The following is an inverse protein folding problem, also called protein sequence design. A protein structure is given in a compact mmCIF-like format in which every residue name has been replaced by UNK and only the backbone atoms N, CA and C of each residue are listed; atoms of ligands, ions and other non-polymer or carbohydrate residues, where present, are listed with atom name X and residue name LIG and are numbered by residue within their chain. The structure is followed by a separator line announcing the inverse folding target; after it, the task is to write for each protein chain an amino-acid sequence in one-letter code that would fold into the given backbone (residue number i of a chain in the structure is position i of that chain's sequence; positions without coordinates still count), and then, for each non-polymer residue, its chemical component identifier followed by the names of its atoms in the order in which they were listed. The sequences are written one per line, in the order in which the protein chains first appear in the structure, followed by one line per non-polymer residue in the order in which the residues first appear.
data_IF_228683933013
#
_entry.id   IF_228683933013
#
_cell.length_a   1.000
_cell.length_b   1.000
_cell.length_c   1.000
_cell.angle_alpha   90.00
_cell.angle_beta   90.00
_cell.angle_gamma   90.00
#
_symmetry.space_group_name_H-M   'P 1'
#
loop_
_entity.id
_entity.type
_entity.pdbx_description
1 polymer ?
#
# COMPACT_ATOMS: atom_id res chain seq x y z
N UNK A 1 6.48 -18.68 14.53
CA UNK A 1 7.41 -17.52 14.99
C UNK A 1 6.25 -16.82 15.83
N UNK A 2 6.73 -17.15 16.70
CA UNK A 2 5.69 -16.03 18.11
C UNK A 2 6.67 -14.64 18.24
N UNK A 3 5.89 -13.64 18.08
CA UNK A 3 6.75 -12.34 18.03
C UNK A 3 6.64 -11.84 19.47
N UNK A 4 7.31 -12.06 20.00
CA UNK A 4 7.93 -11.32 21.36
C UNK A 4 7.62 -9.87 21.27
N UNK A 5 6.81 -9.41 21.47
CA UNK A 5 7.04 -7.65 21.64
C UNK A 5 7.37 -7.44 23.21
N UNK A 6 8.39 -6.45 23.39
CA UNK A 6 9.06 -6.47 24.83
C UNK A 6 7.86 -5.75 25.58
N UNK A 7 7.84 -6.16 26.55
CA UNK A 7 6.39 -5.31 27.70
C UNK A 7 6.47 -3.80 27.49
N UNK A 8 7.59 -3.22 27.03
CA UNK A 8 7.48 -1.64 27.11
C UNK A 8 6.84 -1.62 25.16
N UNK A 9 6.39 -2.20 24.37
CA UNK A 9 6.12 -1.80 23.01
C UNK A 9 4.94 -2.12 22.91
N UNK A 10 3.80 -1.69 22.56
CA UNK A 10 1.86 -1.95 22.31
C UNK A 10 1.47 -1.37 21.21
N UNK A 11 1.25 -2.31 20.50
CA UNK A 11 0.24 -2.31 19.51
C UNK A 11 -1.28 -1.54 19.41
N UNK A 12 -1.56 -0.44 18.54
CA UNK A 12 -2.76 -0.41 19.21
C UNK A 12 -3.50 0.28 17.44
N UNK A 13 -4.61 0.44 17.75
CA UNK A 13 -5.54 1.03 16.34
C UNK A 13 -6.41 1.45 17.48
N UNK A 14 -6.49 3.30 16.98
CA UNK A 14 -7.42 4.42 17.14
C UNK A 14 -8.19 3.73 16.71
N UNK A 15 -9.47 5.41 17.61
CA UNK A 15 -10.38 5.30 17.58
C UNK A 15 -11.11 5.86 15.25
N UNK A 16 -9.86 6.82 14.93
CA UNK A 16 -9.49 6.83 13.41
C UNK A 16 -9.49 5.57 12.48
N UNK A 17 -9.26 4.10 12.92
CA UNK A 17 -8.93 3.53 12.18
C UNK A 17 -6.69 3.86 12.21
N UNK A 18 -6.34 4.31 12.60
CA UNK A 18 -4.74 4.49 12.65
C UNK A 18 -4.43 3.40 13.38
N UNK A 19 -3.34 2.52 12.99
CA UNK A 19 -2.63 1.65 13.33
C UNK A 19 -1.24 1.89 14.15
N UNK A 20 -0.73 2.10 14.92
CA UNK A 20 0.21 2.52 16.11
C UNK A 20 0.94 1.24 16.23
N UNK A 21 2.63 1.87 16.74
CA UNK A 21 2.95 1.37 17.77
C UNK A 21 3.29 2.19 18.69
N UNK A 22 2.87 2.12 19.86
CA UNK A 22 3.37 2.98 21.10
C UNK A 22 4.48 2.31 22.32
N UNK A 23 5.35 3.16 22.87
CA UNK A 23 6.04 2.88 23.77
C UNK A 23 6.30 3.08 24.80
N UNK A 24 6.50 2.73 25.85
CA UNK A 24 6.71 3.38 27.06
C UNK A 24 8.06 3.97 27.13
N UNK A 25 8.33 5.54 27.74
CA UNK A 25 9.10 5.67 28.52
C UNK A 25 9.30 5.87 29.64
N UNK A 26 10.11 5.45 29.98
CA UNK A 26 10.34 5.34 31.37
C UNK A 26 10.86 6.46 32.22
N UNK A 27 11.81 7.46 31.32
CA UNK A 27 12.21 8.78 32.02
C UNK A 27 10.87 9.80 32.03
N UNK A 28 9.94 9.42 30.91
CA UNK A 28 8.93 10.47 31.26
C UNK A 28 7.61 10.00 31.48
N UNK A 29 7.75 8.63 32.05
CA UNK A 29 6.27 8.14 32.80
C UNK A 29 5.25 8.27 31.70
N UNK A 30 5.28 8.21 30.58
CA UNK A 30 4.52 8.06 29.67
C UNK A 30 4.33 7.52 28.33
N UNK A 31 3.28 6.89 27.73
CA UNK A 31 3.35 6.38 26.40
C UNK A 31 3.54 7.07 25.04
N UNK A 32 4.87 7.07 24.62
CA UNK A 32 5.42 7.84 23.31
C UNK A 32 4.98 6.97 21.91
N UNK A 33 4.10 7.75 21.35
CA UNK A 33 4.15 7.01 19.67
C UNK A 33 5.44 7.05 19.06
N UNK A 34 5.83 5.96 18.67
CA UNK A 34 6.92 4.95 18.29
C UNK A 34 6.76 5.30 16.52
N UNK A 35 5.29 5.00 15.72
CA UNK A 35 5.53 4.60 14.40
C UNK A 35 3.71 4.39 14.19
N UNK A 36 3.62 5.42 13.09
CA UNK A 36 1.93 4.92 12.43
C UNK A 36 2.44 4.01 11.25
N UNK A 37 1.54 2.76 11.23
CA UNK A 37 1.83 1.90 10.10
C UNK A 37 0.98 2.12 8.88
N UNK A 38 0.00 2.55 8.94
CA UNK A 38 -1.03 2.98 7.63
C UNK A 38 -1.49 4.72 7.68
N UNK A 39 0.08 5.53 7.73
CA UNK A 39 -0.28 7.12 7.64
C UNK A 39 -0.17 7.79 6.09
N UNK A 40 0.91 6.46 5.62
CA UNK A 40 1.34 7.25 3.76
C UNK A 40 0.06 6.56 2.93
N UNK A 41 -0.17 7.60 1.89
CA UNK A 41 -1.27 7.82 1.14
C UNK A 41 -1.25 6.23 0.47
N UNK A 42 -0.49 5.23 0.18
CA UNK A 42 -0.30 4.23 -0.74
C UNK A 42 -0.39 3.22 0.02
N UNK A 43 -0.51 3.31 2.04
CA UNK A 43 -1.32 2.39 3.12
C UNK A 43 -2.13 2.42 3.14
N UNK A 44 -3.51 3.40 2.61
CA UNK A 44 -4.66 3.04 2.30
C UNK A 44 -5.34 1.85 1.17
N UNK A 45 -6.28 1.58 1.78
CA UNK A 45 -7.01 0.22 1.19
C UNK A 45 -7.34 0.79 -0.12
N UNK A 46 -7.18 -0.16 -1.50
CA UNK A 46 -8.17 0.55 -3.05
C UNK A 46 -7.51 1.79 -3.36
N UNK A 47 -6.29 2.29 -3.13
CA UNK A 47 -6.07 3.61 -3.74
C UNK A 47 -5.99 3.90 -5.14
N UNK A 48 -5.17 2.50 -5.58
CA UNK A 48 -4.75 1.73 -7.00
C UNK A 48 -6.04 0.66 -7.10
N UNK A 49 -6.76 0.93 -8.14
CA UNK A 49 -7.46 -0.18 -9.07
C UNK A 49 -7.18 -1.42 -9.33
N UNK A 50 -7.04 -2.65 -9.87
CA UNK A 50 -6.45 -3.65 -10.42
C UNK A 50 -5.20 -3.36 -11.08
N UNK A 51 -3.94 -4.20 -10.95
CA UNK A 51 -3.39 -4.32 -11.54
C UNK A 51 -2.31 -2.53 -11.79
N UNK A 52 -3.03 -2.02 -10.54
CA UNK A 52 -1.72 -0.36 -10.30
C UNK A 52 -0.83 -0.87 -9.59
N UNK A 53 0.23 -0.20 -8.96
CA UNK A 53 0.73 0.09 -8.03
C UNK A 53 1.05 1.67 -7.68
N UNK A 54 1.13 1.37 -6.30
CA UNK A 54 1.38 2.94 -5.66
C UNK A 54 2.31 3.05 -5.22
N UNK A 55 3.21 4.63 -6.09
CA UNK A 55 4.53 5.15 -5.45
C UNK A 55 4.18 5.89 -4.36
N UNK A 56 5.08 6.04 -3.54
CA UNK A 56 5.19 6.96 -2.60
C UNK A 56 5.49 7.92 -3.01
N UNK A 57 6.61 8.22 -4.00
CA UNK A 57 7.16 9.53 -4.01
C UNK A 57 6.58 10.30 -4.96
N UNK A 58 5.48 10.17 -5.75
CA UNK A 58 4.60 11.11 -6.36
C UNK A 58 3.34 10.99 -6.39
N UNK A 59 2.88 10.56 -4.82
CA UNK A 59 1.53 9.78 -4.71
C UNK A 59 0.86 9.77 -5.75
N UNK A 60 1.45 8.56 -6.99
CA UNK A 60 0.45 8.31 -8.24
C UNK A 60 0.42 6.63 -8.18
N UNK A 61 -0.63 6.02 -8.78
CA UNK A 61 -0.69 5.03 -9.23
C UNK A 61 -0.04 4.91 -11.04
N UNK A 62 0.62 3.99 -10.78
CA UNK A 62 1.03 3.49 -12.41
C UNK A 62 0.27 1.88 -12.62
N UNK A 63 0.15 1.77 -13.59
CA UNK A 63 0.62 0.39 -13.88
C UNK A 63 1.51 -0.36 -14.19
N UNK A 64 1.33 -1.83 -13.77
CA UNK A 64 2.53 -2.68 -13.76
C UNK A 64 3.07 -2.76 -15.31
N UNK A 65 3.97 -3.50 -14.99
CA UNK A 65 4.74 -3.19 -16.58
C UNK A 65 4.03 -4.34 -17.08
N UNK A 66 3.92 -4.11 -18.41
CA UNK A 66 3.29 -5.07 -19.07
C UNK A 66 1.86 -4.75 -19.54
N UNK A 67 1.50 -3.87 -18.29
CA UNK A 67 -0.38 -3.64 -18.19
C UNK A 67 -0.39 -1.76 -18.92
N UNK A 68 -1.44 -1.53 -19.35
CA UNK A 68 -1.75 -0.42 -19.42
C UNK A 68 -3.59 0.57 -18.69
N UNK A 69 -3.50 1.66 -18.74
CA UNK A 69 -5.04 1.73 -18.41
C UNK A 69 -6.39 1.26 -18.86
N UNK A 70 -6.60 0.78 -18.47
CA UNK A 70 -8.41 0.11 -18.48
C UNK A 70 -9.08 1.64 -19.04
N UNK A 71 -9.49 2.33 -18.23
CA UNK A 71 -10.00 3.69 -18.43
C UNK A 71 -8.69 4.96 -18.89
N UNK A 72 -8.64 5.05 -19.74
CA UNK A 72 -7.34 6.60 -20.22
C UNK A 72 -8.02 7.68 -19.68
N UNK A 73 -9.45 8.05 -19.61
CA UNK A 73 -9.71 9.32 -19.54
C UNK A 73 -10.35 9.48 -18.12
N UNK A 74 -10.11 8.47 -17.64
CA UNK A 74 -10.51 8.25 -15.76
C UNK A 74 -8.97 8.77 -15.32
N UNK A 75 -7.89 8.14 -16.00
CA UNK A 75 -6.28 8.32 -15.53
C UNK A 75 -5.71 9.53 -15.57
N UNK A 76 -6.06 10.43 -16.60
CA UNK A 76 -5.50 11.40 -17.07
C UNK A 76 -6.66 12.38 -16.10
N UNK A 77 -7.56 12.13 -15.12
CA UNK A 77 -8.11 13.19 -14.02
C UNK A 77 -8.12 12.20 -12.81
N UNK A 78 -6.87 11.33 -12.63
CA UNK A 78 -6.50 11.34 -11.64
C UNK A 78 -7.08 10.04 -10.63
N UNK A 79 -8.51 9.64 -11.44
CA UNK A 79 -9.17 8.16 -11.40
C UNK A 79 -8.77 7.25 -11.23
N UNK A 80 -8.08 6.42 -10.59
CA UNK A 80 -7.27 5.19 -10.54
C UNK A 80 -8.09 4.19 -10.28
N UNK A 81 -9.44 4.56 -9.66
CA UNK A 81 -10.17 3.22 -9.57
C UNK A 81 -11.17 2.22 -10.68
N UNK A 82 -10.85 2.43 -11.34
CA UNK A 82 -10.73 1.50 -12.65
C UNK A 82 -9.79 0.29 -13.02
N UNK A 83 -8.73 0.36 -12.72
CA UNK A 83 -6.95 -0.18 -12.73
C UNK A 83 -7.05 0.03 -14.17
N UNK A 84 -5.75 -0.89 -14.32
CA UNK A 84 -5.09 -1.57 -15.97
C UNK A 84 -5.08 -2.68 -16.01
N UNK A 85 -5.56 -2.51 -17.75
CA UNK A 85 -5.44 -4.24 -18.10
C UNK A 85 -4.07 -4.61 -19.13
N UNK A 86 -3.73 -6.19 -19.09
CA UNK A 86 -2.75 -5.89 -19.69
C UNK A 86 -2.90 -5.60 -21.47
N UNK A 87 -1.45 -5.43 -21.31
CA UNK A 87 -1.51 -4.68 -23.02
C UNK A 87 -1.79 -5.68 -23.96
N UNK A 88 -1.42 -7.30 -23.39
CA UNK A 88 -1.40 -8.44 -24.84
C UNK A 88 -2.23 -9.55 -24.01
N UNK A 89 -2.89 -9.94 -25.01
CA UNK A 89 -3.15 -11.11 -24.15
C UNK A 89 -2.26 -12.62 -24.03
N UNK A 90 -2.57 -13.12 -22.63
CA UNK A 90 -1.63 -14.57 -22.41
C UNK A 90 -2.06 -15.52 -23.57
N UNK A 91 -1.05 -16.10 -24.06
CA UNK A 91 -0.81 -17.30 -24.23
C UNK A 91 -0.17 -18.66 -23.92
N UNK A 92 -0.75 -19.13 -22.91
CA UNK A 92 -0.51 -20.21 -21.92
C UNK A 92 0.21 -21.25 -23.11
N UNK A 93 0.37 -21.44 -24.06
CA UNK A 93 0.99 -22.67 -24.78
C UNK A 93 2.66 -22.31 -24.94
N UNK A 94 2.89 -21.25 -23.75
CA UNK A 94 4.32 -21.45 -23.33
C UNK A 94 5.31 -19.91 -24.25
N UNK A 95 4.47 -19.18 -24.56
CA UNK A 95 5.02 -17.96 -24.51
C UNK A 95 5.16 -16.43 -24.01
N UNK A 96 4.07 -16.70 -23.00
CA UNK A 96 4.30 -16.19 -21.49
C UNK A 96 5.22 -16.56 -20.82
N UNK A 97 5.57 -15.44 -19.85
CA UNK A 97 6.74 -15.50 -18.86
C UNK A 97 6.18 -14.14 -17.58
N UNK A 98 6.82 -14.10 -16.40
CA UNK A 98 6.77 -13.43 -15.48
C UNK A 98 8.18 -11.80 -15.69
N UNK A 99 7.74 -10.56 -15.32
CA UNK A 99 8.60 -9.66 -15.08
C UNK A 99 9.63 -9.76 -14.33
N UNK A 100 11.13 -10.12 -14.65
CA UNK A 100 12.26 -10.12 -13.37
C UNK A 100 12.01 -9.12 -12.80
#
# INVERSE_FOLDING_TARGET
MRFILPSSLLFVVTQSGLTQYVTWRNHSREWSLMVILNRLYCDRYGMCGPYGNCYADDANCRCLKGFTPRLPQHWKRVDWGGGCRRKYDLNCSGKDGFVK
#
